data_IF_410709186017
#
_entry.id   IF_410709186017
#
_cell.length_a   1.000
_cell.length_b   1.000
_cell.length_c   1.000
_cell.angle_alpha   90.00
_cell.angle_beta   90.00
_cell.angle_gamma   90.00
#
_symmetry.space_group_name_H-M   'P 1'
#
loop_
_entity.id
_entity.type
_entity.pdbx_description
1 polymer ?
#
# COMPACT_ATOMS: atom_id res chain seq x y z
N UNK A 1 -14.66 -7.82 -0.11
CA UNK A 1 -13.68 -7.81 1.16
C UNK A 1 -13.89 -9.11 1.37
N UNK A 2 -13.20 -10.35 1.91
CA UNK A 2 -13.00 -11.35 2.30
C UNK A 2 -12.74 -11.13 3.69
N UNK A 3 -13.59 -11.03 4.62
CA UNK A 3 -13.27 -10.55 6.36
C UNK A 3 -13.20 -11.58 6.84
N UNK A 4 -13.02 -13.36 6.32
CA UNK A 4 -12.25 -14.36 7.02
C UNK A 4 -11.12 -14.24 7.74
N UNK A 5 -10.00 -13.54 6.51
CA UNK A 5 -8.76 -13.63 6.82
C UNK A 5 -8.09 -12.10 7.15
N UNK A 6 -8.96 -11.38 7.76
CA UNK A 6 -8.68 -9.72 7.70
C UNK A 6 -7.84 -9.77 8.47
N UNK A 7 -8.04 -10.14 9.83
CA UNK A 7 -7.66 -10.53 11.57
C UNK A 7 -5.93 -10.61 11.16
N UNK A 8 -4.47 -10.16 11.52
CA UNK A 8 -3.93 -10.77 11.44
C UNK A 8 -3.96 -12.06 12.55
N UNK A 9 -2.19 -13.44 12.17
CA UNK A 9 -2.90 -14.46 12.38
C UNK A 9 -0.94 -14.81 12.77
N UNK A 10 -0.17 -13.90 14.23
CA UNK A 10 1.05 -14.35 14.34
C UNK A 10 1.27 -15.41 14.71
N UNK A 11 0.23 -16.64 15.03
CA UNK A 11 0.58 -18.18 14.93
C UNK A 11 1.21 -18.56 13.86
N UNK A 12 0.17 -18.29 12.57
CA UNK A 12 0.75 -18.67 11.15
C UNK A 12 1.91 -17.17 10.45
N UNK A 13 2.89 -16.53 11.04
CA UNK A 13 3.71 -15.85 10.94
C UNK A 13 3.21 -14.22 9.84
N UNK A 14 1.94 -14.05 9.94
CA UNK A 14 1.25 -13.17 9.12
C UNK A 14 1.15 -11.98 10.42
N UNK A 15 1.81 -11.57 10.93
CA UNK A 15 1.52 -10.56 12.03
C UNK A 15 0.87 -9.13 11.97
N UNK A 16 0.49 -8.75 10.93
CA UNK A 16 -0.80 -7.87 10.26
C UNK A 16 -1.65 -8.33 9.52
N UNK A 17 -2.39 -7.50 9.61
CA UNK A 17 -3.63 -7.62 8.92
C UNK A 17 -3.72 -7.19 7.81
N UNK A 18 -4.76 -8.61 6.61
CA UNK A 18 -4.55 -8.41 5.53
C UNK A 18 -6.15 -8.03 4.29
N UNK A 19 -5.79 -7.69 3.40
CA UNK A 19 -7.59 -7.47 2.45
C UNK A 19 -7.12 -8.28 1.37
N UNK A 20 -7.99 -9.11 1.00
CA UNK A 20 -8.45 -9.76 -0.23
C UNK A 20 -9.65 -9.36 -1.06
N UNK A 21 -9.89 -8.99 -2.14
CA UNK A 21 -10.94 -8.40 -2.94
C UNK A 21 -11.21 -8.72 -4.46
N UNK A 22 -11.82 -8.86 -4.84
CA UNK A 22 -12.18 -9.12 -6.38
C UNK A 22 -11.45 -7.58 -6.92
N UNK A 23 -10.85 -8.17 -7.79
CA UNK A 23 -10.28 -6.79 -8.39
C UNK A 23 -10.61 -6.73 -9.97
N UNK A 24 -11.08 -5.85 -10.85
CA UNK A 24 -11.03 -5.34 -12.50
C UNK A 24 -9.49 -4.92 -12.83
N UNK A 25 -8.86 -4.85 -11.67
CA UNK A 25 -7.49 -4.35 -11.85
C UNK A 25 -6.73 -4.27 -13.23
N UNK A 26 -5.93 -5.27 -13.47
CA UNK A 26 -4.76 -4.97 -14.79
C UNK A 26 -5.60 -5.80 -15.89
N UNK A 27 -6.93 -6.14 -15.72
CA UNK A 27 -7.88 -6.42 -16.40
C UNK A 27 -9.07 -5.32 -17.16
N UNK A 28 -8.60 -4.48 -16.79
CA UNK A 28 -9.16 -3.46 -16.94
C UNK A 28 -8.74 -2.25 -18.11
N UNK A 29 -9.76 -3.26 -19.70
CA UNK A 29 -9.33 -2.58 -20.91
C UNK A 29 -8.54 -3.23 -21.96
N UNK A 30 -8.48 -3.22 -23.37
CA UNK A 30 -7.87 -4.13 -24.20
C UNK A 30 -6.47 -3.57 -24.06
N UNK A 31 -6.23 -2.18 -23.69
CA UNK A 31 -4.82 -2.18 -23.38
C UNK A 31 -3.86 -2.78 -22.10
N UNK A 32 -4.50 -2.60 -21.05
CA UNK A 32 -4.05 -3.28 -20.24
C UNK A 32 -3.84 -4.67 -20.24
N UNK A 33 -4.71 -5.60 -20.86
CA UNK A 33 -5.08 -6.92 -21.13
C UNK A 33 -3.72 -7.06 -21.89
N UNK A 34 -3.20 -6.56 -23.35
CA UNK A 34 -2.31 -6.39 -24.12
C UNK A 34 -0.68 -6.19 -23.55
N UNK A 35 -0.30 -4.99 -22.57
CA UNK A 35 0.17 -4.87 -21.65
C UNK A 35 1.13 -6.10 -20.80
N UNK A 36 -0.17 -6.41 -20.37
CA UNK A 36 0.28 -7.68 -19.20
C UNK A 36 0.78 -9.12 -18.89
N UNK A 37 -0.95 -9.29 -19.90
CA UNK A 37 -0.70 -10.99 -20.13
C UNK A 37 -0.06 -11.40 -21.05
N UNK A 38 -0.25 -11.23 -22.32
CA UNK A 38 -0.11 -11.67 -23.96
C UNK A 38 1.22 -10.39 -24.30
N UNK A 39 1.88 -11.03 -24.83
CA UNK A 39 3.03 -10.84 -25.88
C UNK A 39 2.94 -10.73 -27.12
N UNK A 40 3.50 -10.35 -27.95
CA UNK A 40 3.50 -10.33 -29.69
C UNK A 40 3.01 -9.24 -30.28
N UNK A 41 2.24 -9.61 -31.74
CA UNK A 41 1.39 -8.92 -32.55
C UNK A 41 1.30 -9.66 -33.66
N UNK A 42 0.10 -9.44 -34.20
CA UNK A 42 -0.46 -9.30 -35.48
C UNK A 42 -2.00 -10.23 -34.95
N UNK A 43 -2.05 -11.32 -35.73
CA UNK A 43 -3.50 -12.14 -36.02
C UNK A 43 -3.21 -13.05 -34.86
N UNK A 44 -2.46 -13.35 -34.57
CA UNK A 44 -2.38 -14.23 -33.65
C UNK A 44 -2.68 -14.04 -32.20
N UNK A 45 -1.82 -12.51 -32.30
CA UNK A 45 -2.11 -11.89 -30.66
C UNK A 45 -4.00 -11.31 -30.99
N UNK A 46 -4.05 -10.91 -31.68
CA UNK A 46 -5.48 -10.48 -31.27
C UNK A 46 -6.69 -11.45 -31.26
N UNK A 47 -6.10 -12.61 -31.62
CA UNK A 47 -6.90 -13.80 -31.45
C UNK A 47 -7.21 -14.44 -30.08
N UNK A 48 -5.77 -14.29 -29.20
CA UNK A 48 -5.52 -14.30 -27.75
C UNK A 48 -6.42 -13.16 -27.22
N UNK A 49 -6.25 -11.96 -27.56
CA UNK A 49 -7.17 -10.73 -26.78
C UNK A 49 -8.41 -10.82 -26.63
N UNK A 50 -8.82 -11.44 -27.92
CA UNK A 50 -10.50 -12.04 -27.95
C UNK A 50 -11.24 -13.02 -27.33
N UNK A 51 -10.14 -14.26 -27.22
CA UNK A 51 -10.57 -15.08 -26.07
C UNK A 51 -10.38 -14.82 -24.62
N UNK A 52 -9.52 -13.61 -24.26
CA UNK A 52 -9.37 -13.43 -22.72
C UNK A 52 -9.73 -11.98 -22.49
N UNK A 53 -10.44 -11.07 -23.35
CA UNK A 53 -10.83 -9.92 -23.31
C UNK A 53 -12.23 -10.52 -22.72
N UNK A 54 -12.74 -9.96 -21.72
CA UNK A 54 -14.23 -9.85 -20.74
C UNK A 54 -14.77 -11.32 -20.58
N UNK A 55 -13.18 -12.48 -20.94
CA UNK A 55 -13.43 -13.14 -20.09
C UNK A 55 -12.71 -13.43 -18.67
N UNK A 56 -11.52 -12.79 -18.04
CA UNK A 56 -11.20 -12.80 -17.13
C UNK A 56 -11.67 -12.30 -15.83
N UNK A 57 -11.58 -13.11 -14.50
CA UNK A 57 -11.54 -12.47 -12.98
C UNK A 57 -10.18 -12.63 -12.22
N UNK A 58 -10.46 -11.66 -11.92
CA UNK A 58 -9.00 -11.30 -11.37
C UNK A 58 -9.05 -11.24 -9.50
N UNK A 59 -8.53 -11.50 -8.66
CA UNK A 59 -8.31 -11.42 -7.13
C UNK A 59 -6.84 -10.90 -6.85
N UNK A 60 -7.08 -9.57 -6.41
CA UNK A 60 -6.57 -8.95 -5.65
C UNK A 60 -5.62 -9.30 -4.12
N UNK A 61 -4.69 -8.80 -3.66
CA UNK A 61 -4.67 -8.78 -1.87
C UNK A 61 -4.03 -7.65 -1.48
N UNK A 62 -3.83 -7.25 -0.75
CA UNK A 62 -2.75 -6.20 0.28
C UNK A 62 -2.59 -6.54 1.62
N UNK A 63 -1.78 -6.88 2.27
CA UNK A 63 -1.18 -6.81 3.57
C UNK A 63 -0.68 -5.49 4.62
N UNK A 64 -0.91 -5.65 5.51
CA UNK A 64 -0.25 -4.79 6.45
C UNK A 64 1.55 -4.94 6.39
N UNK A 65 2.25 -3.86 5.97
CA UNK A 65 3.38 -3.64 6.09
C UNK A 65 4.00 -3.51 7.18
N UNK A 66 4.72 -3.68 7.87
CA UNK A 66 4.94 -3.87 9.23
C UNK A 66 6.07 -2.38 9.14
N UNK A 67 6.31 -1.24 9.99
CA UNK A 67 7.11 -0.82 10.40
C UNK A 67 8.11 -1.38 11.02
N UNK A 68 9.90 -0.99 10.27
CA UNK A 68 11.06 -1.41 10.38
C UNK A 68 11.86 -0.32 10.21
N UNK A 69 12.72 -0.50 10.53
CA UNK A 69 14.01 0.89 10.74
C UNK A 69 15.19 0.09 9.28
N UNK A 70 14.64 -0.85 8.15
CA UNK A 70 15.46 -1.11 6.66
C UNK A 70 14.47 -0.13 5.77
N UNK A 71 13.62 0.12 5.74
CA UNK A 71 12.24 1.00 4.74
C UNK A 71 12.38 2.38 5.36
N UNK A 72 12.41 3.78 4.61
CA UNK A 72 13.13 4.59 5.29
C UNK A 72 12.92 5.84 3.46
N UNK A 73 12.65 6.86 4.32
CA UNK A 73 13.12 7.71 3.23
C UNK A 73 14.12 8.75 3.06
N UNK A 74 15.28 8.71 2.45
CA UNK A 74 15.84 9.91 2.49
C UNK A 74 15.75 10.82 1.30
N UNK A 75 16.88 11.70 1.42
CA UNK A 75 17.43 12.70 0.41
C UNK A 75 18.41 12.42 -0.61
N UNK A 76 18.27 12.18 -1.85
CA UNK A 76 19.39 12.42 -2.89
C UNK A 76 20.32 13.53 -2.56
N UNK A 77 21.49 13.01 -2.36
CA UNK A 77 22.60 14.64 -2.44
C UNK A 77 22.93 14.91 -3.67
N UNK A 78 23.09 13.99 -5.20
CA UNK A 78 23.23 14.52 -6.28
C UNK A 78 21.92 14.85 -7.18
N UNK A 79 21.01 14.16 -6.81
CA UNK A 79 19.98 14.35 -7.61
C UNK A 79 18.80 15.61 -7.65
N UNK A 80 18.61 16.20 -8.43
CA UNK A 80 17.39 17.37 -7.90
C UNK A 80 16.40 17.22 -9.20
N UNK A 81 15.46 17.56 -8.68
CA UNK A 81 13.95 17.66 -9.40
C UNK A 81 14.35 18.93 -10.46
N UNK A 82 13.56 18.78 -11.45
CA UNK A 82 13.60 20.20 -12.26
C UNK A 82 13.37 21.52 -11.36
N UNK A 83 13.09 21.78 -10.33
CA UNK A 83 12.97 22.79 -9.45
C UNK A 83 14.28 22.96 -9.12
N UNK A 84 15.17 22.31 -8.77
CA UNK A 84 16.25 22.04 -8.07
C UNK A 84 16.52 21.64 -6.50
N UNK A 85 15.11 21.09 -6.54
CA UNK A 85 14.79 20.69 -5.06
C UNK A 85 15.65 19.52 -4.96
N UNK A 86 16.35 18.69 -3.91
CA UNK A 86 16.71 17.44 -3.86
C UNK A 86 15.59 16.31 -3.64
N UNK A 87 15.78 15.14 -4.39
CA UNK A 87 14.87 14.10 -4.39
C UNK A 87 14.92 13.14 -3.67
N UNK A 88 13.45 12.58 -3.68
CA UNK A 88 13.37 11.80 -2.26
C UNK A 88 14.38 10.73 -2.57
N UNK A 89 15.18 9.71 -2.27
CA UNK A 89 15.46 8.18 -2.26
C UNK A 89 14.85 7.45 -1.21
N UNK A 90 14.39 6.44 -1.69
CA UNK A 90 12.85 5.21 -1.43
C UNK A 90 13.66 4.36 -0.99
N UNK A 91 14.21 3.46 0.66
CA UNK A 91 14.30 2.20 0.70
C UNK A 91 13.51 1.60 1.18
N UNK A 92 13.29 0.25 0.47
CA UNK A 92 11.86 -0.64 1.13
C UNK A 92 12.31 -1.94 1.06
N UNK A 93 12.12 -2.71 2.25
CA UNK A 93 12.59 -3.93 2.90
C UNK A 93 11.55 -4.45 2.97
N UNK A 94 11.15 -5.90 2.34
CA UNK A 94 10.06 -6.76 2.84
C UNK A 94 10.66 -7.64 3.86
N UNK A 95 9.74 -7.71 5.37
CA UNK A 95 10.35 -8.69 6.02
C UNK A 95 9.34 -10.06 5.66
N UNK A 96 10.05 -11.49 7.12
CA UNK A 96 9.32 -12.56 6.81
C UNK A 96 7.64 -12.30 7.42
N UNK A 97 7.39 -11.54 7.93
CA UNK A 97 6.03 -11.35 7.73
C UNK A 97 4.99 -10.83 6.41
N UNK A 98 5.29 -9.89 6.08
CA UNK A 98 5.39 -9.40 4.66
C UNK A 98 5.18 -10.66 3.57
N UNK A 99 6.30 -10.92 3.24
CA UNK A 99 6.96 -12.27 2.50
C UNK A 99 5.69 -13.41 2.76
N UNK A 100 5.39 -13.96 4.44
CA UNK A 100 4.00 -14.93 4.03
C UNK A 100 3.33 -14.29 4.35
N UNK A 101 2.39 -13.19 4.16
CA UNK A 101 1.29 -12.24 4.00
C UNK A 101 0.77 -12.99 2.31
N UNK A 102 2.07 -12.02 1.77
CA UNK A 102 1.88 -12.40 0.11
C UNK A 102 1.83 -13.77 -0.34
N UNK A 103 2.93 -14.60 0.34
CA UNK A 103 2.44 -16.22 -0.19
C UNK A 103 0.77 -16.35 -0.12
N UNK A 104 0.76 -16.27 1.04
CA UNK A 104 -0.78 -16.72 1.50
C UNK A 104 -2.18 -16.09 0.81
N UNK A 105 -1.62 -15.07 0.52
CA UNK A 105 -2.44 -14.24 -0.47
C UNK A 105 -2.56 -15.03 -1.95
N UNK A 106 -1.09 -15.09 -2.36
CA UNK A 106 -1.37 -16.10 -4.04
C UNK A 106 -1.47 -17.01 -3.99
N UNK A 107 -1.44 -18.35 -2.94
CA UNK A 107 -2.44 -19.31 -2.55
C UNK A 107 -3.72 -19.28 -2.25
N UNK A 108 -4.30 -17.91 -1.49
CA UNK A 108 -6.20 -18.00 -1.56
C UNK A 108 -6.40 -17.44 -2.40
N UNK A 109 -5.66 -16.85 -3.29
CA UNK A 109 -6.12 -16.35 -4.67
C UNK A 109 -6.31 -17.32 -5.57
N UNK A 110 -5.34 -18.19 -5.85
CA UNK A 110 -5.06 -19.27 -6.99
C UNK A 110 -6.70 -20.00 -6.47
N UNK A 111 -6.68 -20.73 -5.23
CA UNK A 111 -7.33 -21.70 -5.04
C UNK A 111 -8.90 -20.99 -5.37
N UNK A 112 -9.19 -19.18 -4.99
CA UNK A 112 -10.53 -18.53 -5.26
C UNK A 112 -10.93 -18.97 -6.47
N UNK A 113 -10.03 -18.53 -7.29
CA UNK A 113 -10.01 -18.98 -8.81
C UNK A 113 -10.33 -20.18 -9.26
N UNK A 114 -9.73 -21.03 -8.89
CA UNK A 114 -10.22 -22.61 -9.27
C UNK A 114 -11.14 -22.86 -8.56
N UNK A 115 -11.25 -22.15 -7.74
CA UNK A 115 -12.69 -22.94 -7.26
C UNK A 115 -13.91 -22.43 -8.19
N UNK A 116 -13.69 -20.77 -8.57
CA UNK A 116 -15.33 -20.41 -9.35
C UNK A 116 -15.00 -20.65 -11.20
N UNK A 117 -14.24 -21.93 -11.52
CA UNK A 117 -14.28 -22.12 -12.48
C UNK A 117 -13.27 -21.95 -13.63
N UNK A 118 -12.30 -21.01 -13.28
CA UNK A 118 -11.17 -20.52 -13.79
C UNK A 118 -10.06 -21.39 -14.23
N UNK A 119 -10.21 -21.80 -15.76
CA UNK A 119 -9.31 -22.33 -16.54
C UNK A 119 -7.94 -22.34 -16.74
N UNK A 120 -7.10 -21.17 -16.98
CA UNK A 120 -6.43 -20.76 -17.15
C UNK A 120 -6.04 -19.65 -15.84
N UNK A 121 -4.49 -19.82 -14.86
CA UNK A 121 -4.64 -18.99 -14.05
C UNK A 121 -2.99 -18.36 -14.18
N UNK A 122 -3.12 -16.89 -14.44
CA UNK A 122 -1.79 -15.92 -14.30
C UNK A 122 -1.63 -15.48 -13.10
N UNK A 123 -0.87 -15.34 -12.95
CA UNK A 123 -0.39 -14.45 -11.59
C UNK A 123 0.75 -13.27 -12.01
N UNK A 124 0.29 -12.37 -11.25
CA UNK A 124 1.14 -11.21 -11.30
C UNK A 124 2.31 -10.40 -10.70
N UNK A 125 2.53 -9.78 -10.77
CA UNK A 125 3.61 -9.02 -10.07
C UNK A 125 3.51 -8.48 -8.85
N UNK A 126 3.97 -9.17 -7.38
CA UNK A 126 3.38 -8.30 -6.03
C UNK A 126 4.39 -6.99 -5.70
N UNK A 127 4.61 -6.47 -4.48
CA UNK A 127 5.50 -5.68 -4.33
C UNK A 127 7.33 -6.54 -3.64
N UNK A 128 6.93 -8.02 -4.01
CA UNK A 128 7.96 -8.48 -4.07
C UNK A 128 9.04 -8.51 -5.02
N UNK A 129 8.53 -8.93 -5.81
CA UNK A 129 8.64 -8.90 -7.68
C UNK A 129 9.14 -7.04 -8.38
N UNK A 130 8.16 -6.36 -8.08
CA UNK A 130 8.37 -4.87 -8.23
C UNK A 130 8.34 -3.63 -7.25
N UNK A 131 9.04 -2.84 -7.03
CA UNK A 131 8.42 -2.22 -5.99
C UNK A 131 7.64 -1.10 -6.63
N UNK A 132 6.17 -1.27 -6.07
CA UNK A 132 5.19 -0.38 -6.36
C UNK A 132 4.43 0.18 -5.06
N UNK A 133 4.77 1.60 -5.02
CA UNK A 133 3.50 2.16 -3.91
C UNK A 133 2.49 2.71 -4.11
N UNK A 134 1.41 2.78 -3.95
CA UNK A 134 0.17 4.08 -4.26
C UNK A 134 -0.10 4.26 -3.29
N UNK A 135 -0.09 3.49 -2.03
CA UNK A 135 -0.18 4.05 -0.70
C UNK A 135 1.11 3.74 0.40
N UNK A 136 1.77 5.21 0.69
CA UNK A 136 3.08 5.77 1.77
C UNK A 136 2.77 6.02 3.18
N UNK A 137 3.40 5.84 3.81
CA UNK A 137 2.78 5.64 5.69
C UNK A 137 3.92 5.79 6.21
N UNK A 138 3.68 6.45 7.55
CA UNK A 138 4.67 6.50 8.59
C UNK A 138 6.19 7.30 8.71
N UNK A 139 6.23 7.93 7.59
CA UNK A 139 7.56 8.87 6.88
C UNK A 139 7.63 10.02 7.98
N UNK A 140 6.72 10.05 9.14
CA UNK A 140 6.41 11.58 10.39
C UNK A 140 6.10 10.47 11.07
N UNK A 141 5.46 9.71 11.48
CA UNK A 141 5.19 8.69 12.45
C UNK A 141 4.52 9.01 13.97
N UNK A 142 3.48 8.78 13.77
CA UNK A 142 2.98 9.56 15.38
C UNK A 142 3.60 8.55 16.59
N UNK A 143 4.37 8.98 17.80
CA UNK A 143 4.47 8.12 18.89
C UNK A 143 4.49 9.17 20.33
N UNK A 144 4.28 8.53 21.40
CA UNK A 144 4.50 9.06 23.07
C UNK A 144 6.03 9.57 22.72
N UNK A 145 7.28 8.61 21.98
CA UNK A 145 8.79 9.03 22.36
C UNK A 145 9.23 9.83 21.18
N UNK A 146 9.83 10.75 21.17
CA UNK A 146 10.92 12.26 20.52
C UNK A 146 11.57 11.02 19.35
N UNK A 147 12.32 9.89 20.51
CA UNK A 147 13.63 9.49 19.88
C UNK A 147 12.95 8.40 18.68
N UNK A 148 11.81 8.21 19.16
CA UNK A 148 11.79 6.81 17.79
C UNK A 148 10.13 7.59 16.86
N UNK A 149 9.36 9.43 17.51
CA UNK A 149 9.14 9.33 16.54
C UNK A 149 8.79 10.90 15.71
N UNK A 150 7.98 11.42 14.95
CA UNK A 150 8.32 12.40 14.84
C UNK A 150 6.97 13.57 15.51
N UNK A 151 6.12 13.02 14.88
CA UNK A 151 4.83 13.76 16.13
C UNK A 151 4.33 13.23 17.04
N UNK A 152 3.44 13.93 17.79
CA UNK A 152 3.12 12.93 19.23
C UNK A 152 1.76 12.77 18.45
N UNK A 153 0.67 12.01 19.76
CA UNK A 153 -0.57 11.66 19.38
C UNK A 153 -1.99 13.21 18.82
N UNK A 154 -1.02 14.39 19.24
CA UNK A 154 -1.54 15.49 18.97
C UNK A 154 -1.49 15.75 17.28
N UNK A 155 -0.71 14.99 17.02
CA UNK A 155 -0.15 15.61 15.18
C UNK A 155 1.43 16.45 15.06
N UNK A 156 1.31 16.75 17.00
CA UNK A 156 2.19 18.38 16.85
C UNK A 156 3.68 17.61 16.65
N UNK A 157 4.54 17.94 16.22
CA UNK A 157 6.37 17.80 16.08
C UNK A 157 6.70 18.28 17.53
N UNK A 158 7.55 16.67 17.84
CA UNK A 158 7.88 17.09 19.60
C UNK A 158 8.59 18.22 19.88
N UNK A 159 9.41 18.73 19.15
CA UNK A 159 9.72 19.95 19.22
C UNK A 159 10.07 21.64 18.93
N UNK A 160 8.42 21.05 18.07
CA UNK A 160 8.14 22.58 17.09
C UNK A 160 6.75 22.42 17.23
N UNK A 161 5.95 23.14 18.35
CA UNK A 161 4.84 23.32 19.02
C UNK A 161 3.58 23.93 18.36
N UNK A 162 4.08 24.60 17.55
CA UNK A 162 3.34 25.25 15.95
C UNK A 162 3.50 24.52 15.16
N UNK A 163 4.05 22.95 14.80
CA UNK A 163 3.74 22.61 13.66
C UNK A 163 2.91 21.15 13.47
N UNK A 164 2.20 21.00 12.87
CA UNK A 164 1.31 20.09 12.50
C UNK A 164 1.29 19.45 11.01
N UNK A 165 1.28 17.89 11.05
CA UNK A 165 1.28 17.17 10.03
C UNK A 165 0.23 16.02 10.09
N UNK A 166 -0.52 16.52 8.93
CA UNK A 166 -1.82 15.78 8.56
C UNK A 166 -2.05 15.03 7.32
N UNK A 167 -1.31 14.05 6.88
CA UNK A 167 -1.39 12.74 5.83
C UNK A 167 -1.00 11.50 6.28
N UNK A 168 -0.92 10.58 5.20
CA UNK A 168 -0.44 8.86 6.34
C UNK A 168 1.00 9.08 6.40
N UNK A 169 1.68 10.05 6.49
CA UNK A 169 3.28 10.04 7.02
C UNK A 169 3.48 9.94 8.95
N UNK A 170 2.18 10.36 9.50
CA UNK A 170 2.30 10.19 10.46
C UNK A 170 1.18 9.12 11.32
N UNK A 171 0.63 7.93 10.19
CA UNK A 171 0.31 6.60 10.76
C UNK A 171 1.44 6.00 11.31
N UNK A 172 1.48 5.32 12.78
CA UNK A 172 2.01 4.20 13.47
C UNK A 172 2.00 3.48 12.47
N UNK A 173 1.16 2.30 11.98
CA UNK A 173 0.75 1.51 10.87
C UNK A 173 0.54 2.12 9.53
N UNK A 174 0.43 1.01 8.62
CA UNK A 174 -0.03 1.19 7.58
C UNK A 174 -1.71 0.19 7.42
N UNK A 175 -2.17 -0.29 8.92
CA UNK A 175 -2.81 -1.21 8.53
C UNK A 175 -3.00 -2.21 7.76
N UNK A 176 -4.40 -3.41 7.39
CA UNK A 176 -4.38 -4.53 7.00
C UNK A 176 -4.69 -4.01 5.26
N UNK A 177 -4.41 -3.26 4.65
CA UNK A 177 -4.27 -2.40 3.27
C UNK A 177 -5.57 -2.16 2.87
N UNK A 178 -5.86 -0.99 3.81
CA UNK A 178 -6.89 -0.08 3.20
C UNK A 178 -6.13 1.35 2.70
N UNK A 179 -7.19 1.98 1.90
CA UNK A 179 -6.99 3.00 1.27
C UNK A 179 -6.77 4.21 2.63
N UNK A 180 -6.09 5.11 2.75
CA UNK A 180 -5.55 6.30 3.79
C UNK A 180 -6.40 7.36 3.82
N UNK A 181 -7.18 7.73 2.76
CA UNK A 181 -7.95 8.89 2.40
C UNK A 181 -8.96 9.14 3.19
N UNK A 182 -9.57 8.19 4.04
CA UNK A 182 -10.53 8.65 5.07
C UNK A 182 -9.65 9.04 6.69
N UNK A 183 -8.71 8.19 6.89
CA UNK A 183 -8.33 8.58 7.93
C UNK A 183 -7.34 9.69 8.33
N UNK A 184 -6.81 10.55 6.51
CA UNK A 184 -6.51 11.32 6.98
C UNK A 184 -7.09 12.31 7.37
N UNK A 185 -8.14 12.65 6.64
CA UNK A 185 -9.42 13.10 6.60
C UNK A 185 -9.58 13.43 7.76
N UNK A 186 -10.17 12.43 8.97
CA UNK A 186 -10.36 12.45 9.99
C UNK A 186 -9.08 13.45 10.80
N UNK A 187 -8.11 12.79 10.66
CA UNK A 187 -6.98 13.83 11.57
C UNK A 187 -6.56 15.20 10.77
N UNK A 188 -7.15 15.40 9.73
CA UNK A 188 -7.07 17.07 9.08
C UNK A 188 -8.19 17.82 10.09
N UNK A 189 -8.98 16.69 10.06
CA UNK A 189 -10.23 17.63 10.76
C UNK A 189 -10.21 17.49 12.29
N UNK A 190 -9.27 16.84 13.30
CA UNK A 190 -9.21 16.64 14.43
C UNK A 190 -7.77 17.83 14.52
N UNK A 191 -6.95 17.75 13.75
CA UNK A 191 -5.89 18.78 13.96
C UNK A 191 -6.53 19.92 13.84
N UNK A 192 -7.82 20.38 12.63
CA UNK A 192 -8.01 21.78 12.84
C UNK A 192 -8.50 22.15 14.44
N UNK A 193 -9.53 21.14 14.43
CA UNK A 193 -9.86 21.42 16.14
C UNK A 193 -8.71 21.71 17.39
N UNK A 194 -7.90 20.67 17.21
CA UNK A 194 -6.86 21.56 18.08
C UNK A 194 -5.69 22.65 17.95
N UNK A 195 -6.14 23.37 16.46
CA UNK A 195 -4.99 24.59 16.60
C UNK A 195 -6.61 25.35 16.54
N UNK A 196 -7.81 24.97 16.68
CA UNK A 196 -8.67 26.07 17.50
C UNK A 196 -9.04 26.42 18.19
N UNK A 197 -8.67 25.26 19.02
CA UNK A 197 -8.61 25.17 20.96
C UNK A 197 -7.30 26.29 21.18
N UNK A 198 -6.48 26.05 20.33
CA UNK A 198 -4.90 26.99 20.93
C UNK A 198 -5.09 28.51 20.47
N UNK A 199 -5.74 28.55 19.39
CA UNK A 199 -6.11 29.90 19.26
C UNK A 199 -6.45 31.01 19.85
N UNK A 200 -7.90 30.17 20.48
CA UNK A 200 -8.90 30.62 21.73
C UNK A 200 -8.25 30.75 23.05
N UNK A 201 -6.99 30.35 23.48
CA UNK A 201 -6.22 29.82 25.08
C UNK A 201 -5.66 31.25 24.55
N UNK A 202 -4.58 31.88 23.59
CA UNK A 202 -3.77 32.72 23.06
C UNK A 202 -2.29 32.18 23.16
#
# INVERSE_FOLDING_TARGET
>A
IIWKWNNPDPEKGRSGGLRMFPSAGSALGPVNYSLRYFEGWGESFVKEMEKWFGHAISMGGIAEFLPNKDSFVTIDPNVKDQYGAPVAQIQSFLGEPELKSLEFISKKSKEILKASGAGDIVEEVSSYDFFSATHVFGTCRMGNDRETSVVNSSLRVHNVPNLLVTDASVFPTSGGGEAPSLTIEALSLRAADLLLKDIKKG
#
